data_IF_109565741891
#
_entry.id   IF_109565741891
#
_cell.length_a   1.000
_cell.length_b   1.000
_cell.length_c   1.000
_cell.angle_alpha   90.00
_cell.angle_beta   90.00
_cell.angle_gamma   90.00
#
_symmetry.space_group_name_H-M   'P 1'
#
loop_
_entity.id
_entity.type
_entity.pdbx_description
1 polymer ?
#
# COMPACT_ATOMS: atom_id res chain seq x y z
N UNK A 1 2.27 9.88 22.59
CA UNK A 1 1.38 8.59 22.40
C UNK A 1 0.57 8.65 23.82
N UNK A 2 -0.09 10.37 23.69
CA UNK A 2 -0.94 10.93 24.82
C UNK A 2 -2.04 9.53 25.32
N UNK A 3 -1.44 9.56 26.93
CA UNK A 3 -2.37 8.58 27.80
C UNK A 3 -3.72 7.93 26.99
N UNK A 4 -3.55 7.14 26.71
CA UNK A 4 -4.78 5.75 26.62
C UNK A 4 -4.56 5.02 27.44
N UNK A 5 -6.05 5.15 28.23
CA UNK A 5 -6.66 4.14 29.23
C UNK A 5 -5.70 2.77 29.15
N UNK A 6 -4.87 1.90 30.08
CA UNK A 6 -4.80 0.59 29.98
C UNK A 6 -6.00 -0.42 29.59
N UNK A 7 -6.96 -0.19 30.11
CA UNK A 7 -8.44 -0.96 29.75
C UNK A 7 -8.69 -0.65 27.97
N UNK A 8 -9.04 0.55 27.33
CA UNK A 8 -9.07 0.54 26.16
C UNK A 8 -8.12 -0.23 25.34
N UNK A 9 -6.67 -0.13 25.45
CA UNK A 9 -5.52 -1.21 25.06
C UNK A 9 -5.52 -2.86 24.93
N UNK A 10 -6.81 -3.02 25.71
CA UNK A 10 -7.51 -4.37 25.82
C UNK A 10 -8.06 -4.93 24.52
N UNK A 11 -8.95 -3.94 24.13
CA UNK A 11 -10.11 -3.57 23.60
C UNK A 11 -9.52 -4.14 21.62
N UNK A 12 -9.87 -5.30 21.22
CA UNK A 12 -9.22 -6.07 19.72
C UNK A 12 -9.23 -4.83 18.96
N UNK A 13 -9.98 -3.77 18.69
CA UNK A 13 -10.08 -2.94 17.65
C UNK A 13 -9.43 -1.97 18.13
N UNK A 14 -9.06 -1.40 18.80
CA UNK A 14 -7.62 -0.39 19.42
C UNK A 14 -6.67 -1.04 19.71
N UNK A 15 -6.40 -2.52 19.69
CA UNK A 15 -4.79 -3.16 19.33
C UNK A 15 -5.02 -3.09 17.67
N UNK A 16 -5.74 -3.44 17.20
CA UNK A 16 -5.81 -3.44 15.50
C UNK A 16 -4.90 -2.05 14.88
N UNK A 17 -5.90 -1.01 15.53
CA UNK A 17 -5.44 0.23 15.23
C UNK A 17 -4.22 0.63 15.63
N UNK A 18 -3.68 0.19 16.76
CA UNK A 18 -2.19 0.33 17.07
C UNK A 18 -0.87 -0.42 16.12
N UNK A 19 -1.62 -1.52 15.85
CA UNK A 19 -0.73 -2.55 15.11
C UNK A 19 -0.90 -1.96 13.44
N UNK A 20 -2.26 -1.22 12.95
CA UNK A 20 -1.72 -0.40 11.70
C UNK A 20 -1.03 0.54 11.64
N UNK A 21 -1.06 1.53 12.77
CA UNK A 21 -0.43 2.70 12.91
C UNK A 21 1.09 2.59 13.15
N UNK A 22 1.25 1.24 13.69
CA UNK A 22 2.94 0.80 14.13
C UNK A 22 3.56 0.73 12.15
N UNK A 23 2.81 -0.15 11.66
CA UNK A 23 2.96 -1.05 9.95
C UNK A 23 3.08 0.41 9.21
N UNK A 24 1.93 1.14 9.78
CA UNK A 24 2.34 2.34 8.37
C UNK A 24 3.60 3.11 9.47
N UNK A 25 3.69 3.59 9.93
CA UNK A 25 5.28 4.66 10.50
C UNK A 25 6.77 3.57 10.21
N UNK A 26 6.55 2.74 10.35
CA UNK A 26 7.74 1.74 10.08
C UNK A 26 7.97 1.68 9.02
N UNK A 27 6.43 1.78 7.79
CA UNK A 27 7.00 1.37 6.65
C UNK A 27 7.01 -0.28 6.04
N UNK A 28 6.32 -0.87 6.99
CA UNK A 28 6.37 -2.45 7.20
C UNK A 28 4.87 -2.91 5.90
N UNK A 29 5.06 -2.18 5.01
CA UNK A 29 3.56 -2.71 4.20
C UNK A 29 3.21 -3.73 3.98
N UNK A 30 3.81 -5.22 3.75
CA UNK A 30 3.82 -6.56 4.36
C UNK A 30 2.78 -6.84 5.64
N UNK A 31 2.79 -6.20 6.72
CA UNK A 31 2.38 -6.31 7.90
C UNK A 31 0.91 -5.54 7.81
N UNK A 32 1.09 -4.02 6.95
CA UNK A 32 0.32 -3.21 6.82
C UNK A 32 -1.26 -3.87 5.96
N UNK A 33 -0.61 -4.88 4.82
CA UNK A 33 -1.99 -5.59 4.15
C UNK A 33 -2.51 -6.57 4.35
N UNK A 34 -1.62 -7.23 5.51
CA UNK A 34 -1.73 -8.46 6.46
C UNK A 34 -2.91 -7.94 7.04
N UNK A 35 -2.55 -6.89 8.16
CA UNK A 35 -3.70 -6.23 8.80
C UNK A 35 -4.88 -5.68 8.19
N UNK A 36 -4.93 -5.09 7.19
CA UNK A 36 -5.46 -4.82 5.58
C UNK A 36 -7.13 -5.58 6.45
N UNK A 37 -6.32 -7.47 5.66
CA UNK A 37 -7.54 -8.57 5.13
C UNK A 37 -7.69 -9.00 6.44
N UNK A 38 -7.46 -8.54 7.63
CA UNK A 38 -7.83 -9.01 9.29
C UNK A 38 -8.53 -8.11 9.86
N UNK A 39 -9.18 -6.62 8.85
CA UNK A 39 -9.00 -5.23 9.48
C UNK A 39 -10.88 -5.96 10.23
N UNK A 40 -10.86 -5.68 11.71
CA UNK A 40 -12.12 -5.46 12.20
C UNK A 40 -13.70 -3.99 12.24
N UNK A 41 -14.59 -4.81 11.95
CA UNK A 41 -15.94 -3.52 11.38
C UNK A 41 -14.92 -2.42 10.30
N UNK A 42 -15.02 -1.23 10.68
CA UNK A 42 -15.28 -0.37 9.53
C UNK A 42 -13.74 0.33 9.18
N UNK A 43 -12.38 -0.43 9.91
CA UNK A 43 -10.91 -0.14 10.05
C UNK A 43 -10.81 -0.43 8.53
N UNK A 44 -11.16 -1.11 7.77
CA UNK A 44 -10.56 -1.45 6.34
C UNK A 44 -10.88 0.08 5.67
N UNK A 45 -11.96 0.85 5.88
CA UNK A 45 -12.73 1.89 5.00
C UNK A 45 -10.94 2.87 5.05
N UNK A 46 -10.97 2.99 6.72
CA UNK A 46 -9.76 3.96 6.76
C UNK A 46 -8.56 3.40 6.42
N UNK A 47 -8.45 2.42 6.72
CA UNK A 47 -7.17 1.77 6.11
C UNK A 47 -7.09 2.16 4.30
N UNK A 48 -7.99 2.34 3.32
CA UNK A 48 -8.15 2.50 2.02
C UNK A 48 -7.09 3.86 1.62
N UNK A 49 -7.94 4.99 2.79
CA UNK A 49 -7.24 6.01 2.32
C UNK A 49 -5.79 6.01 2.19
N UNK A 50 -5.20 5.11 2.76
CA UNK A 50 -3.61 5.18 2.36
C UNK A 50 -3.03 4.14 2.14
N UNK A 51 -4.01 3.08 1.51
CA UNK A 51 -3.68 1.75 0.50
C UNK A 51 -2.47 2.12 -0.45
N UNK A 52 -2.43 3.24 -1.26
CA UNK A 52 -2.21 3.58 -2.30
C UNK A 52 -0.85 4.31 -2.08
N UNK A 53 -0.82 4.88 -0.86
CA UNK A 53 0.05 5.42 -0.15
C UNK A 53 1.69 4.29 0.11
N UNK A 54 0.77 3.44 0.86
CA UNK A 54 1.65 2.46 1.33
C UNK A 54 1.98 1.91 -0.26
N UNK A 55 1.38 1.31 -1.28
CA UNK A 55 1.65 0.61 -2.27
C UNK A 55 2.81 1.76 -3.41
N UNK A 56 2.96 3.16 -3.33
CA UNK A 56 3.76 3.31 -4.16
C UNK A 56 4.79 3.44 -2.98
N UNK A 57 5.34 3.73 -1.65
CA UNK A 57 6.29 3.82 -0.57
C UNK A 57 6.72 2.09 -1.10
N UNK A 58 6.03 1.41 -1.13
CA UNK A 58 6.15 -0.11 -1.15
C UNK A 58 6.97 0.00 -2.78
N UNK A 59 6.58 0.40 -3.88
CA UNK A 59 7.25 0.10 -5.19
C UNK A 59 8.42 0.91 -5.08
N UNK A 60 8.37 2.43 -4.59
CA UNK A 60 9.71 3.04 -4.40
C UNK A 60 11.03 2.16 -3.58
N UNK A 61 10.51 1.57 -2.60
CA UNK A 61 10.82 0.56 -1.67
C UNK A 61 12.40 -0.53 -2.97
N UNK A 62 10.89 -1.01 -3.53
CA UNK A 62 11.79 -2.12 -4.44
C UNK A 62 12.32 -1.79 -5.46
N UNK A 63 11.91 -0.88 -6.34
CA UNK A 63 12.59 -0.20 -7.57
C UNK A 63 14.15 0.20 -7.21
N UNK A 64 14.26 0.90 -5.88
CA UNK A 64 15.68 0.83 -4.95
C UNK A 64 16.38 -0.65 -5.13
N UNK A 65 15.87 -1.27 -4.48
CA UNK A 65 16.36 -2.61 -3.68
C UNK A 65 16.70 -3.97 -4.65
N UNK A 66 15.63 -3.95 -6.00
CA UNK A 66 15.95 -5.62 -7.03
C UNK A 66 15.93 -4.90 -8.18
N UNK A 67 17.44 -4.58 -8.25
CA UNK A 67 18.11 -4.11 -9.76
C UNK A 67 18.83 -5.21 -10.37
N UNK A 68 18.54 -5.30 -11.77
CA UNK A 68 18.12 -4.57 -12.89
C UNK A 68 16.30 -4.49 -12.42
N UNK A 69 16.02 -5.98 -12.37
CA UNK A 69 14.25 -6.09 -12.77
C UNK A 69 13.57 -6.90 -12.11
N UNK A 70 12.60 -6.99 -11.39
CA UNK A 70 11.46 -7.66 -10.34
C UNK A 70 10.54 -8.13 -11.48
N UNK A 71 10.13 -9.55 -11.49
CA UNK A 71 8.70 -10.28 -11.38
C UNK A 71 7.50 -9.23 -11.37
N UNK A 72 6.78 -9.13 -11.99
CA UNK A 72 5.44 -8.58 -11.58
C UNK A 72 4.56 -9.04 -10.59
N UNK A 73 4.83 -10.56 -11.26
CA UNK A 73 4.38 -11.71 -10.15
C UNK A 73 4.42 -11.37 -8.92
N UNK A 74 6.00 -11.13 -8.30
CA UNK A 74 6.14 -11.13 -7.28
C UNK A 74 5.87 -9.90 -6.44
N UNK A 75 5.92 -9.21 -7.01
CA UNK A 75 5.44 -7.36 -6.64
C UNK A 75 3.69 -7.49 -6.54
N UNK A 76 3.01 -8.48 -7.34
CA UNK A 76 1.84 -8.19 -6.78
C UNK A 76 1.60 -8.86 -5.56
N UNK A 77 2.40 -9.64 -5.31
CA UNK A 77 2.37 -10.52 -3.68
C UNK A 77 2.80 -9.63 -3.20
N UNK A 78 3.82 -9.00 -2.80
CA UNK A 78 4.63 -7.83 -1.67
C UNK A 78 3.64 -6.94 -1.72
N UNK A 79 3.17 -6.29 -2.49
CA UNK A 79 2.03 -5.16 -2.65
C UNK A 79 1.00 -5.69 -2.39
N UNK A 80 0.20 -7.21 -2.08
CA UNK A 80 -1.18 -7.57 -1.78
C UNK A 80 -2.03 -7.26 -2.62
N UNK A 81 -1.69 -7.46 -4.01
CA UNK A 81 -2.68 -7.42 -4.67
C UNK A 81 -2.86 -9.15 -5.06
N UNK A 82 -1.94 -9.81 -4.77
CA UNK A 82 -2.29 -11.36 -4.99
C UNK A 82 -1.94 -11.75 -3.53
N UNK A 83 -2.65 -12.69 -3.24
CA UNK A 83 -3.27 -13.50 -1.53
C UNK A 83 -1.63 -14.66 -1.36
N UNK A 84 -1.06 -14.40 -0.35
CA UNK A 84 0.05 -14.63 0.41
C UNK A 84 0.00 -16.55 0.56
N UNK A 85 -1.47 -16.51 0.85
CA UNK A 85 -1.96 -17.82 1.53
C UNK A 85 -2.21 -18.53 -0.28
N UNK A 86 -2.45 -19.94 -0.21
CA UNK A 86 -2.54 -21.03 -1.00
C UNK A 86 -4.33 -21.30 -1.39
N UNK A 87 -4.74 -20.71 -0.15
CA UNK A 87 -6.46 -20.60 -0.06
C UNK A 87 -7.28 -20.07 -0.47
N UNK A 88 -6.76 -18.71 -1.01
CA UNK A 88 -7.35 -17.79 -1.61
C UNK A 88 -7.10 -17.67 -3.41
N UNK A 89 -6.33 -18.79 -3.96
CA UNK A 89 -6.30 -18.84 -5.00
C UNK A 89 -7.84 -18.53 -6.11
N UNK A 90 -8.91 -18.18 -5.50
CA UNK A 90 -9.90 -17.63 -6.42
C UNK A 90 -10.31 -16.43 -7.40
N UNK A 91 -9.11 -15.32 -6.98
CA UNK A 91 -9.15 -14.42 -7.63
C UNK A 91 -7.81 -13.98 -8.43
N UNK A 92 -6.71 -15.10 -8.49
CA UNK A 92 -5.52 -15.63 -9.00
C UNK A 92 -4.91 -14.64 -10.19
N UNK A 93 -6.21 -14.63 -11.78
CA UNK A 93 -5.58 -13.54 -12.33
C UNK A 93 -5.95 -12.50 -12.35
N UNK A 94 -7.08 -12.25 -11.13
CA UNK A 94 -7.66 -10.37 -11.37
C UNK A 94 -6.77 -9.93 -10.80
N UNK A 95 -5.96 -10.31 -9.85
CA UNK A 95 -5.17 -9.29 -9.06
C UNK A 95 -3.94 -9.30 -9.43
N UNK A 96 -3.58 -10.31 -10.32
CA UNK A 96 -2.26 -9.74 -11.35
C UNK A 96 -3.14 -8.66 -12.56
N UNK A 97 -3.41 -8.29 -13.18
CA UNK A 97 -4.04 -7.68 -14.27
C UNK A 97 -3.98 -6.08 -13.37
N UNK A 98 -4.76 -6.33 -12.28
CA UNK A 98 -5.31 -5.01 -11.11
C UNK A 98 -3.45 -4.47 -11.02
N UNK A 99 -2.38 -5.37 -10.61
CA UNK A 99 -1.23 -4.92 -10.21
C UNK A 99 -0.64 -4.21 -11.62
N UNK A 100 -0.75 -4.88 -13.02
CA UNK A 100 -0.26 -4.62 -13.92
C UNK A 100 -0.90 -2.98 -13.77
N UNK A 101 -2.17 -2.56 -14.21
CA UNK A 101 -2.98 -1.67 -14.61
C UNK A 101 -2.12 -0.30 -13.65
N UNK A 102 -2.05 -0.90 -12.30
CA UNK A 102 -1.46 0.38 -11.27
C UNK A 102 -0.68 0.40 -11.30
N UNK A 103 0.87 -0.11 -11.84
CA UNK A 103 1.83 -0.50 -11.96
C UNK A 103 2.18 0.99 -13.16
N UNK A 104 1.47 0.65 -13.79
CA UNK A 104 1.27 1.66 -15.52
C UNK A 104 0.95 2.89 -14.96
N UNK A 105 -0.40 3.10 -14.26
CA UNK A 105 -0.59 4.30 -13.43
C UNK A 105 0.44 4.68 -13.25
N UNK A 106 1.52 4.46 -12.44
CA UNK A 106 2.42 5.00 -11.75
C UNK A 106 3.50 5.28 -12.05
N UNK A 107 3.44 4.75 -13.72
CA UNK A 107 4.46 5.16 -14.50
C UNK A 107 6.13 4.46 -14.11
N UNK A 108 5.59 3.02 -13.58
CA UNK A 108 5.96 2.09 -13.51
C UNK A 108 6.41 1.28 -15.39
N UNK A 109 7.63 0.45 -15.42
CA UNK A 109 8.11 0.38 -17.07
C UNK A 109 8.15 -0.93 -16.75
N UNK A 110 7.24 -1.95 -17.85
CA UNK A 110 6.98 -3.29 -17.73
C UNK A 110 7.60 -3.62 -19.09
N UNK A 111 8.50 -4.75 -19.01
CA UNK A 111 8.87 -5.41 -20.22
C UNK A 111 9.11 -6.70 -20.28
N UNK A 112 8.36 -7.50 -21.41
CA UNK A 112 8.38 -9.05 -21.42
C UNK A 112 9.74 -9.75 -21.25
N UNK A 113 10.61 -10.78 -20.38
CA UNK A 113 11.73 -10.90 -20.47
C UNK A 113 11.77 -12.19 -21.68
N UNK A 114 13.00 -12.61 -21.92
CA UNK A 114 12.77 -14.07 -22.43
C UNK A 114 12.25 -15.89 -22.50
N UNK A 115 11.65 -15.36 -21.29
CA UNK A 115 10.75 -16.38 -21.08
C UNK A 115 9.18 -16.41 -20.88
N UNK A 116 9.10 -15.22 -21.77
CA UNK A 116 7.73 -14.72 -21.17
C UNK A 116 7.03 -14.22 -20.28
N UNK A 117 8.20 -14.03 -18.99
CA UNK A 117 7.35 -13.61 -17.68
C UNK A 117 7.56 -11.92 -17.88
N UNK A 118 6.31 -11.42 -17.17
CA UNK A 118 6.52 -9.53 -16.71
C UNK A 118 7.28 -9.95 -15.73
N UNK A 119 8.16 -8.44 -16.38
CA UNK A 119 9.33 -8.21 -15.39
C UNK A 119 9.03 -6.47 -15.16
N UNK A 120 9.58 -5.64 -14.11
CA UNK A 120 9.52 -4.50 -13.82
C UNK A 120 10.63 -3.90 -13.74
N UNK A 121 10.74 -3.20 -15.09
CA UNK A 121 12.24 -2.47 -14.75
C UNK A 121 12.58 -1.71 -14.14
N UNK A 122 13.13 -1.95 -12.59
CA UNK A 122 13.28 -1.23 -11.31
C UNK A 122 14.39 -0.13 -11.79
N UNK A 123 15.05 -0.06 -12.72
CA UNK A 123 15.98 0.92 -12.83
C UNK A 123 15.64 2.40 -13.58
N UNK A 124 15.03 2.12 -14.74
CA UNK A 124 13.93 2.99 -14.95
C UNK A 124 12.71 3.68 -14.53
N UNK A 125 12.16 2.72 -13.65
CA UNK A 125 10.67 2.90 -13.07
C UNK A 125 11.33 3.43 -11.81
N UNK A 126 12.50 3.58 -11.09
CA UNK A 126 13.13 4.38 -10.10
C UNK A 126 13.07 5.92 -10.75
N UNK A 127 12.82 6.54 -11.71
CA UNK A 127 13.22 7.85 -12.06
C UNK A 127 11.70 8.52 -12.64
N UNK A 128 10.92 7.10 -13.15
CA UNK A 128 9.43 7.60 -13.74
C UNK A 128 8.14 7.38 -12.79
N UNK A 129 8.46 7.10 -11.64
CA UNK A 129 7.27 6.75 -10.62
C UNK A 129 6.86 7.92 -9.74
N UNK A 130 5.25 7.83 -10.24
CA UNK A 130 4.74 8.91 -9.42
C UNK A 130 3.72 8.59 -8.73
N UNK A 131 3.00 9.04 -7.67
CA UNK A 131 1.52 8.94 -7.28
C UNK A 131 0.69 9.98 -7.85
N UNK A 132 -0.11 9.57 -8.67
CA UNK A 132 -0.85 10.17 -9.57
C UNK A 132 -2.16 11.19 -8.36
N UNK A 133 -2.38 12.52 -8.84
CA UNK A 133 -3.24 13.05 -7.77
C UNK A 133 -4.57 12.28 -7.79
N UNK A 134 -5.27 12.19 -6.52
CA UNK A 134 -6.83 11.91 -6.56
C UNK A 134 -7.30 12.63 -7.85
N UNK A 135 -8.67 12.02 -8.60
CA UNK A 135 -9.31 12.39 -9.82
C UNK A 135 -10.32 13.28 -9.09
N UNK A 136 -10.65 13.03 -7.69
CA UNK A 136 -11.81 13.97 -6.80
C UNK A 136 -11.06 14.87 -5.90
N UNK A 137 -10.20 15.37 -6.09
CA UNK A 137 -9.34 16.72 -5.56
C UNK A 137 -10.46 17.95 -5.24
N UNK A 138 -11.45 17.99 -4.74
CA UNK A 138 -12.83 18.71 -4.60
C UNK A 138 -11.70 19.90 -3.56
N UNK A 139 -11.58 20.96 -4.31
CA UNK A 139 -10.60 22.33 -4.21
C UNK A 139 -11.79 22.70 -2.73
N UNK A 140 -11.12 22.14 -1.68
CA UNK A 140 -12.21 22.14 -0.61
C UNK A 140 -11.92 23.78 0.22
N UNK A 141 -11.10 24.91 -0.58
CA UNK A 141 -10.98 26.04 -0.15
C UNK A 141 -10.54 26.75 1.13
N UNK A 142 -10.42 24.80 2.54
CA UNK A 142 -10.09 25.13 3.10
C UNK A 142 -9.10 24.15 3.77
N UNK A 143 -7.96 24.54 3.76
CA UNK A 143 -6.91 23.53 4.33
C UNK A 143 -7.04 22.96 5.47
N UNK A 144 -7.94 22.94 6.33
CA UNK A 144 -7.93 22.31 7.45
C UNK A 144 -8.82 20.83 7.04
N UNK A 145 -9.88 21.02 6.38
CA UNK A 145 -10.11 19.79 6.02
C UNK A 145 -9.46 18.82 4.94
N UNK A 146 -8.09 19.06 4.46
CA UNK A 146 -7.39 17.93 4.11
C UNK A 146 -7.00 16.95 4.95
N UNK A 147 -7.08 15.58 4.51
CA UNK A 147 -6.64 14.52 5.61
C UNK A 147 -5.58 14.42 5.87
N UNK A 148 -4.50 14.95 5.12
CA UNK A 148 -3.20 14.69 5.79
C UNK A 148 -3.13 15.68 6.71
N UNK A 149 -3.82 16.89 6.71
CA UNK A 149 -3.61 17.97 8.16
C UNK A 149 -4.38 17.55 9.28
N UNK A 150 -5.06 16.87 8.70
CA UNK A 150 -5.50 16.16 10.03
C UNK A 150 -5.02 15.26 11.05
N UNK A 151 -4.11 13.68 10.21
CA UNK A 151 -3.29 13.86 11.13
C UNK A 151 -1.62 13.58 11.55
N UNK A 152 -1.40 14.84 10.50
CA UNK A 152 -0.22 15.31 11.19
C UNK A 152 0.07 16.09 12.89
N UNK A 153 -1.26 16.83 13.07
CA UNK A 153 -1.46 17.33 14.00
C UNK A 153 -1.29 16.64 15.63
N UNK A 154 -0.94 15.16 15.53
CA UNK A 154 -0.75 14.56 16.71
C UNK A 154 1.02 14.35 17.09
N UNK A 155 2.01 15.58 16.22
CA UNK A 155 3.39 15.43 16.85
C UNK A 155 4.03 16.16 17.59
N UNK A 156 3.16 17.01 18.59
CA UNK A 156 3.49 17.71 19.49
C UNK A 156 3.25 17.18 20.88
#
# INVERSE_FOLDING_TARGET
>A
MASLPKEAKKDTAVKHALEVRYAFSSGNYVLFFKLYKMAPNLNSCLMDLYVERMLFVAMKCMSKSYRPTVPVRYAARVLGFVGIDKVCEANGADGLEECEEWLKAHGAVLSVDNNGELQIDTKVSSTSLYLPEPENAVSHGDASLAVGDFLTRASS
#
